data_IF_946755381431
#
_entry.id   IF_946755381431
#
_cell.length_a   1.000
_cell.length_b   1.000
_cell.length_c   1.000
_cell.angle_alpha   90.00
_cell.angle_beta   90.00
_cell.angle_gamma   90.00
#
_symmetry.space_group_name_H-M   'P 1'
#
loop_
_entity.id
_entity.type
_entity.pdbx_description
1 polymer ?
#
# COMPACT_ATOMS: atom_id res chain seq x y z
N UNK A 1 -4.49 -13.76 -8.96
CA UNK A 1 -4.92 -15.48 -8.84
C UNK A 1 -3.67 -15.88 -9.27
N UNK A 2 -2.93 -16.00 -8.02
CA UNK A 2 -1.87 -17.71 -8.31
C UNK A 2 -1.67 -18.35 -6.58
N UNK A 3 -2.03 -19.63 -7.10
CA UNK A 3 -2.86 -20.45 -6.03
C UNK A 3 -0.82 -20.66 -5.25
N UNK A 4 -0.25 -19.76 -4.88
CA UNK A 4 1.11 -20.35 -4.39
C UNK A 4 1.81 -18.74 -3.27
N UNK A 5 0.92 -17.91 -3.27
CA UNK A 5 1.44 -16.87 -2.28
C UNK A 5 0.33 -17.03 -1.04
N UNK A 6 1.25 -17.46 -0.04
CA UNK A 6 0.53 -17.66 1.15
C UNK A 6 0.02 -16.53 2.00
N UNK A 7 0.50 -14.80 1.32
CA UNK A 7 0.16 -13.63 1.72
C UNK A 7 0.40 -12.72 0.66
N UNK A 8 -0.74 -11.96 0.31
CA UNK A 8 -1.13 -11.11 -0.93
C UNK A 8 -1.39 -9.40 0.35
N UNK A 9 -0.66 -8.67 -0.16
CA UNK A 9 -1.19 -7.08 0.29
C UNK A 9 -0.94 -5.86 -0.73
N UNK A 10 -2.06 -5.28 -0.78
CA UNK A 10 -2.66 -3.94 -1.21
C UNK A 10 -2.22 -2.73 -0.25
N UNK A 11 -2.52 -1.47 -0.57
CA UNK A 11 -2.75 -0.58 0.65
C UNK A 11 -3.91 -0.46 0.77
N UNK A 12 -4.63 -1.21 0.84
CA UNK A 12 -6.29 -1.09 1.45
C UNK A 12 -6.57 -2.93 1.86
N UNK A 13 -5.85 -3.26 1.90
CA UNK A 13 -6.09 -4.98 1.46
C UNK A 13 -4.87 -5.60 2.21
N UNK A 14 -4.84 -6.86 2.84
CA UNK A 14 -4.17 -7.78 3.52
C UNK A 14 -5.37 -9.35 3.77
N UNK A 15 -4.19 -10.19 2.37
CA UNK A 15 -5.05 -11.56 2.71
C UNK A 15 -3.79 -12.82 3.38
N UNK A 16 -3.84 -13.04 4.07
CA UNK A 16 -2.66 -13.97 4.81
C UNK A 16 -3.53 -15.53 4.43
N UNK A 17 -2.78 -16.59 3.93
CA UNK A 17 -3.59 -18.09 4.10
C UNK A 17 -2.18 -19.04 4.38
N UNK A 18 -2.73 -20.19 4.41
CA UNK A 18 -1.71 -21.17 4.90
C UNK A 18 -1.34 -21.73 6.80
N UNK A 19 -2.14 -20.85 7.19
CA UNK A 19 -1.58 -20.90 8.66
C UNK A 19 -2.01 -22.22 8.94
N UNK A 20 -1.50 -22.99 9.58
CA UNK A 20 -1.28 -24.85 9.49
C UNK A 20 -1.42 -24.76 11.33
N UNK A 21 -2.07 -25.25 11.88
CA UNK A 21 -2.03 -25.20 13.77
C UNK A 21 -2.71 -27.20 13.68
N UNK A 22 -1.48 -27.23 14.59
CA UNK A 22 -1.62 -28.84 15.03
C UNK A 22 -1.83 -28.94 16.07
N UNK A 23 -2.98 -29.84 16.58
CA UNK A 23 -3.04 -30.10 18.09
C UNK A 23 -3.36 -31.67 18.06
N UNK A 24 -2.33 -31.86 19.69
CA UNK A 24 -2.53 -33.28 20.13
C UNK A 24 -2.71 -33.59 21.57
N UNK A 25 -3.57 -34.27 21.68
CA UNK A 25 -4.15 -34.91 23.31
C UNK A 25 -3.18 -35.92 23.68
N UNK A 26 -2.46 -35.85 24.79
CA UNK A 26 -2.20 -37.38 25.53
C UNK A 26 -2.76 -38.28 26.51
N UNK A 27 -2.63 -38.95 26.86
CA UNK A 27 -3.28 -39.69 27.90
C UNK A 27 -2.43 -39.70 29.13
N UNK A 28 -2.59 -39.34 30.21
CA UNK A 28 -1.55 -39.20 31.36
C UNK A 28 -1.60 -40.33 32.59
N UNK A 29 -0.41 -40.88 32.75
CA UNK A 29 0.60 -40.25 32.76
C UNK A 29 1.46 -41.64 31.73
N UNK A 30 0.93 -41.99 30.85
CA UNK A 30 1.66 -42.87 30.06
C UNK A 30 2.07 -42.17 28.34
N UNK A 31 1.62 -40.96 28.42
CA UNK A 31 2.25 -40.21 26.98
C UNK A 31 1.71 -40.38 25.90
N UNK A 32 0.34 -41.64 26.03
CA UNK A 32 0.03 -42.38 24.81
C UNK A 32 -0.76 -41.04 23.77
N UNK A 33 -0.52 -40.80 22.62
CA UNK A 33 -1.11 -40.05 21.84
C UNK A 33 -2.86 -40.66 21.63
N UNK A 34 -3.43 -39.69 21.79
CA UNK A 34 -5.07 -40.16 22.58
C UNK A 34 -5.69 -39.63 21.07
N UNK A 35 -5.31 -38.50 19.78
CA UNK A 35 -6.03 -37.86 18.84
C UNK A 35 -4.89 -36.76 18.54
N UNK A 36 -5.50 -36.34 17.28
CA UNK A 36 -4.81 -34.76 16.59
C UNK A 36 -5.84 -34.42 15.90
N UNK A 37 -5.63 -32.99 15.57
CA UNK A 37 -6.14 -32.44 14.76
C UNK A 37 -5.39 -31.06 14.11
N UNK A 38 -5.85 -31.07 12.64
CA UNK A 38 -5.25 -29.87 11.94
C UNK A 38 -6.16 -28.79 11.92
N UNK A 39 -6.02 -27.61 11.73
CA UNK A 39 -6.74 -27.01 11.30
C UNK A 39 -5.89 -25.89 9.98
N UNK A 40 -6.55 -25.66 9.11
CA UNK A 40 -6.42 -24.42 7.98
C UNK A 40 -6.50 -23.16 8.45
N UNK A 41 -5.87 -21.79 8.92
CA UNK A 41 -6.29 -20.45 8.86
C UNK A 41 -5.84 -19.71 8.17
N UNK A 42 -7.33 -19.23 7.25
CA UNK A 42 -6.46 -17.83 6.49
C UNK A 42 -7.45 -16.31 7.04
N UNK A 43 -6.71 -15.18 6.57
CA UNK A 43 -7.69 -14.05 7.16
C UNK A 43 -8.28 -13.09 5.28
N UNK A 44 -9.06 -12.42 5.49
CA UNK A 44 -9.07 -11.64 5.04
C UNK A 44 -9.03 -9.96 5.25
N UNK A 45 -8.61 -9.13 5.33
CA UNK A 45 -8.81 -7.69 6.13
C UNK A 45 -8.51 -7.02 4.98
N UNK A 46 -9.67 -6.10 5.32
CA UNK A 46 -10.24 -4.81 4.72
C UNK A 46 -9.92 -3.58 4.90
N UNK A 47 -9.29 -2.55 4.57
CA UNK A 47 -9.21 -1.49 5.14
C UNK A 47 -9.98 -0.22 4.15
N UNK A 48 -10.35 1.10 4.87
CA UNK A 48 -10.76 1.60 4.17
C UNK A 48 -10.13 3.03 4.27
N UNK A 49 -9.94 3.74 3.17
CA UNK A 49 -9.51 5.50 2.98
C UNK A 49 -10.35 6.40 3.70
N UNK A 50 -11.38 6.02 3.61
CA UNK A 50 -12.25 7.21 4.25
C UNK A 50 -13.26 6.21 5.87
N UNK A 51 -12.64 5.21 6.19
CA UNK A 51 -13.25 4.41 7.79
C UNK A 51 -12.17 4.28 8.32
N UNK A 52 -12.45 4.70 9.69
CA UNK A 52 -11.53 4.11 10.87
C UNK A 52 -11.32 2.98 11.31
N UNK A 53 -12.54 2.49 10.65
CA UNK A 53 -12.82 0.86 10.67
C UNK A 53 -11.86 -0.29 9.80
N UNK A 54 -11.45 -1.40 10.39
CA UNK A 54 -11.02 -2.30 9.67
C UNK A 54 -11.69 -4.37 9.71
N UNK A 55 -12.23 -4.74 8.66
CA UNK A 55 -12.45 -5.90 9.09
C UNK A 55 -11.63 -6.90 8.64
N UNK A 56 -11.57 -7.97 9.57
CA UNK A 56 -11.33 -9.01 9.25
C UNK A 56 -12.03 -10.29 9.07
N UNK A 57 -12.13 -11.16 8.13
CA UNK A 57 -12.96 -11.56 7.80
C UNK A 57 -11.83 -13.34 7.64
N UNK A 58 -11.78 -14.00 8.65
CA UNK A 58 -11.03 -15.27 9.05
C UNK A 58 -11.93 -16.29 8.89
N UNK A 59 -11.24 -17.32 8.21
CA UNK A 59 -12.02 -18.77 7.92
C UNK A 59 -10.87 -19.82 8.64
N UNK A 60 -11.64 -20.83 9.33
CA UNK A 60 -10.92 -21.78 9.93
C UNK A 60 -11.19 -23.23 9.51
N UNK A 61 -10.65 -23.89 8.97
CA UNK A 61 -11.19 -25.16 8.22
C UNK A 61 -10.42 -26.35 8.97
N UNK A 62 -11.13 -27.16 9.53
CA UNK A 62 -10.89 -28.49 9.99
C UNK A 62 -10.50 -30.03 8.79
N UNK A 63 -8.98 -29.71 8.77
CA UNK A 63 -8.35 -30.72 7.32
C UNK A 63 -8.08 -31.98 7.95
N UNK A 64 -7.35 -32.46 9.08
CA UNK A 64 -7.45 -33.45 9.31
C UNK A 64 -7.68 -34.06 10.95
N UNK A 65 -8.46 -35.01 10.95
CA UNK A 65 -8.41 -35.47 12.50
C UNK A 65 -8.61 -36.84 12.86
N UNK A 66 -7.95 -37.38 13.68
CA UNK A 66 -8.09 -38.91 14.82
C UNK A 66 -8.26 -38.75 16.34
N UNK A 67 -8.70 -39.89 16.66
CA UNK A 67 -8.89 -40.15 17.75
C UNK A 67 -9.85 -39.34 18.37
N UNK A 68 -9.60 -39.12 19.40
CA UNK A 68 -10.54 -38.34 20.65
C UNK A 68 -10.90 -37.34 19.96
N UNK A 69 -10.18 -36.49 19.53
CA UNK A 69 -10.87 -35.13 18.28
C UNK A 69 -11.21 -35.22 16.83
N UNK A 70 -11.57 -36.16 16.89
CA UNK A 70 -12.57 -36.56 14.97
C UNK A 70 -13.51 -35.32 15.13
N UNK A 71 -14.17 -35.08 16.55
CA UNK A 71 -15.15 -33.17 16.39
C UNK A 71 -14.13 -32.59 17.26
N UNK A 72 -13.15 -31.91 17.08
CA UNK A 72 -12.97 -31.13 18.46
C UNK A 72 -13.80 -30.01 18.29
N UNK A 73 -13.93 -29.57 19.67
CA UNK A 73 -14.72 -28.18 20.15
C UNK A 73 -13.24 -26.98 20.50
N UNK A 74 -13.19 -25.99 19.60
CA UNK A 74 -12.64 -25.07 19.67
C UNK A 74 -13.05 -23.46 20.28
N UNK A 75 -12.25 -22.79 20.39
CA UNK A 75 -12.57 -21.01 20.58
C UNK A 75 -11.64 -20.07 20.15
N UNK A 76 -12.01 -18.64 19.05
CA UNK A 76 -11.31 -17.80 18.26
C UNK A 76 -11.60 -16.42 18.96
N UNK A 77 -10.47 -16.07 19.11
CA UNK A 77 -10.56 -14.82 19.33
C UNK A 77 -9.58 -13.61 18.29
N UNK A 78 -9.67 -12.47 18.71
CA UNK A 78 -9.03 -11.24 17.91
C UNK A 78 -8.67 -10.51 19.20
N UNK A 79 -7.56 -9.79 18.75
CA UNK A 79 -7.15 -8.14 19.69
C UNK A 79 -6.16 -7.53 18.47
N UNK A 80 -5.84 -5.91 19.02
CA UNK A 80 -5.27 -5.41 18.21
C UNK A 80 -4.51 -4.47 19.18
N UNK A 81 -3.22 -4.03 18.68
CA UNK A 81 -2.31 -3.29 19.72
C UNK A 81 -2.88 -2.10 19.67
N UNK A 82 -2.45 -1.38 21.00
CA UNK A 82 -3.12 0.08 21.09
C UNK A 82 -2.18 1.06 20.26
N UNK A 83 -3.11 1.82 19.42
CA UNK A 83 -4.48 2.71 20.06
C UNK A 83 -5.21 1.88 19.62
N UNK A 84 -5.62 0.86 18.45
CA UNK A 84 -6.65 0.46 18.16
C UNK A 84 -7.16 -0.03 19.13
N UNK A 85 -9.03 -0.45 18.89
CA UNK A 85 -9.77 -1.14 19.52
C UNK A 85 -10.45 -2.17 18.83
N UNK A 86 -10.48 -3.27 19.46
CA UNK A 86 -11.18 -4.85 18.83
C UNK A 86 -12.63 -4.55 19.08
N UNK A 87 -13.45 -4.10 18.21
CA UNK A 87 -14.99 -3.95 18.33
C UNK A 87 -15.56 -5.28 18.49
N UNK A 88 -16.59 -4.81 18.39
CA UNK A 88 -17.63 -6.70 18.77
C UNK A 88 -17.24 -7.18 17.54
N UNK A 89 -17.13 -8.49 17.49
CA UNK A 89 -16.48 -9.47 16.29
C UNK A 89 -17.06 -10.39 16.81
N UNK A 90 -17.77 -11.22 15.66
CA UNK A 90 -18.55 -12.75 15.80
C UNK A 90 -16.96 -13.36 15.91
N UNK A 91 -16.52 -13.63 16.51
CA UNK A 91 -15.48 -15.24 16.62
C UNK A 91 -16.76 -16.10 17.16
N UNK A 92 -15.69 -17.12 18.07
CA UNK A 92 -16.36 -18.33 18.28
C UNK A 92 -15.88 -18.47 19.79
N UNK A 93 -16.52 -18.85 20.51
CA UNK A 93 -16.47 -19.60 21.96
C UNK A 93 -16.56 -21.25 21.96
N UNK A 94 -16.99 -21.94 21.49
CA UNK A 94 -17.57 -23.17 21.81
C UNK A 94 -17.67 -23.76 20.40
N UNK A 95 -17.00 -23.99 19.40
CA UNK A 95 -18.01 -24.57 17.93
C UNK A 95 -17.56 -25.84 17.96
N UNK A 96 -18.28 -26.83 17.00
CA UNK A 96 -18.07 -27.92 16.82
C UNK A 96 -17.21 -28.18 15.22
N UNK A 97 -16.34 -28.24 15.43
CA UNK A 97 -16.08 -28.79 14.06
C UNK A 97 -16.02 -30.53 13.75
N UNK A 98 -16.33 -30.27 12.04
CA UNK A 98 -16.47 -31.67 11.70
C UNK A 98 -15.07 -31.70 10.72
N UNK A 99 -14.85 -33.10 9.80
CA UNK A 99 -13.64 -33.15 8.99
C UNK A 99 -14.08 -32.48 7.66
N UNK A 100 -13.49 -31.15 7.36
CA UNK A 100 -13.76 -30.58 6.10
C UNK A 100 -14.56 -29.33 5.89
N UNK A 101 -15.41 -29.01 7.47
CA UNK A 101 -16.42 -28.06 7.46
C UNK A 101 -15.16 -27.17 7.75
N UNK A 102 -15.52 -25.64 7.22
CA UNK A 102 -15.07 -24.14 7.75
C UNK A 102 -16.10 -23.46 8.22
N UNK A 103 -15.73 -22.79 10.03
CA UNK A 103 -16.08 -21.76 10.41
C UNK A 103 -15.44 -20.29 9.79
N UNK A 104 -16.51 -19.39 9.58
CA UNK A 104 -15.92 -18.42 9.71
C UNK A 104 -16.19 -17.27 10.63
N UNK A 105 -15.49 -16.66 11.31
CA UNK A 105 -14.96 -15.28 12.18
C UNK A 105 -14.65 -14.18 11.49
N UNK A 106 -15.91 -13.08 12.38
CA UNK A 106 -16.02 -11.97 11.51
C UNK A 106 -15.02 -11.29 12.96
N UNK A 107 -14.26 -10.21 12.71
CA UNK A 107 -13.50 -9.19 13.77
C UNK A 107 -13.53 -7.74 13.25
N UNK A 108 -14.05 -7.00 13.71
CA UNK A 108 -13.72 -5.58 13.69
C UNK A 108 -12.81 -4.60 14.34
N UNK A 109 -12.03 -3.54 13.89
CA UNK A 109 -11.32 -3.27 14.70
C UNK A 109 -10.93 -1.46 14.54
N UNK A 110 -11.51 -0.91 15.20
CA UNK A 110 -11.18 0.95 14.31
C UNK A 110 -10.19 1.43 15.54
N UNK A 111 -10.02 2.68 15.19
CA UNK A 111 -9.11 3.62 15.80
C UNK A 111 -9.76 4.98 15.95
N UNK A 112 -8.99 5.81 16.68
CA UNK A 112 -9.73 7.26 16.57
C UNK A 112 -8.27 8.24 17.06
N UNK A 113 -7.76 8.50 15.60
CA UNK A 113 -6.24 9.01 15.57
C UNK A 113 -6.22 10.21 15.86
N UNK A 114 -7.33 11.37 16.18
CA UNK A 114 -7.04 12.46 16.73
C UNK A 114 -6.08 13.74 16.75
N UNK A 115 -6.04 14.07 15.08
CA UNK A 115 -4.65 14.70 14.91
C UNK A 115 -3.28 14.06 14.48
N UNK A 116 -3.50 12.87 14.27
CA UNK A 116 -2.23 11.72 14.27
C UNK A 116 -1.94 10.31 12.72
N UNK A 117 -1.24 9.75 13.33
CA UNK A 117 -1.14 9.19 12.30
C UNK A 117 -0.64 7.99 13.25
N UNK A 118 -1.48 6.69 13.83
CA UNK A 118 -1.38 5.46 14.52
C UNK A 118 -1.29 4.61 13.86
N UNK A 119 -0.03 3.74 14.33
CA UNK A 119 0.23 2.77 14.34
C UNK A 119 -0.34 1.47 14.77
N UNK A 120 -0.80 0.29 14.49
CA UNK A 120 -0.96 -1.14 15.43
C UNK A 120 -0.81 -2.39 14.41
N UNK A 121 -1.06 -3.25 14.52
CA UNK A 121 -0.94 -4.79 14.19
C UNK A 121 -2.39 -5.74 15.84
N UNK A 122 -2.68 -6.74 14.45
CA UNK A 122 -4.46 -7.52 15.09
C UNK A 122 -3.28 -8.98 15.37
N UNK A 123 -4.25 -9.89 17.03
CA UNK A 123 -3.33 -10.64 17.11
C UNK A 123 -3.99 -11.71 17.61
N UNK A 124 -4.29 -12.90 17.46
CA UNK A 124 -5.11 -14.08 17.60
C UNK A 124 -4.77 -14.92 18.34
N UNK A 125 -5.74 -15.22 18.92
CA UNK A 125 -5.80 -16.98 19.81
C UNK A 125 -6.84 -17.84 19.31
N UNK A 126 -6.17 -19.04 18.79
CA UNK A 126 -7.51 -20.51 18.92
C UNK A 126 -6.81 -21.03 19.58
N UNK A 127 -7.96 -21.76 20.32
CA UNK A 127 -7.69 -22.97 21.42
C UNK A 127 -8.77 -23.84 20.85
N UNK A 128 -7.95 -25.02 21.07
CA UNK A 128 -9.31 -26.84 21.31
C UNK A 128 -9.36 -27.18 22.59
N UNK A 129 -10.45 -26.86 22.94
CA UNK A 129 -10.78 -28.11 24.34
C UNK A 129 -10.48 -29.00 24.07
N UNK A 130 -9.27 -29.42 25.37
CA UNK A 130 -9.34 -31.03 25.69
C UNK A 130 -10.34 -31.92 25.89
N UNK A 131 -11.20 -33.08 25.40
CA UNK A 131 -11.83 -34.23 25.81
C UNK A 131 -11.54 -34.38 27.27
N UNK A 132 -12.56 -34.42 28.46
CA UNK A 132 -12.26 -35.33 29.55
C UNK A 132 -11.30 -36.14 29.43
N UNK A 133 -10.78 -36.13 30.64
CA UNK A 133 -9.35 -36.81 31.32
C UNK A 133 -8.16 -36.90 30.41
N UNK A 134 -7.90 -36.21 29.44
CA UNK A 134 -6.72 -35.81 28.33
C UNK A 134 -6.18 -34.83 28.67
N UNK A 135 -4.95 -34.70 28.38
CA UNK A 135 -3.76 -33.05 28.54
C UNK A 135 -3.78 -33.17 27.09
N UNK A 136 -3.70 -31.89 26.88
CA UNK A 136 -3.46 -31.17 25.50
C UNK A 136 -1.99 -30.95 25.61
N UNK A 137 -1.30 -31.61 24.25
CA UNK A 137 0.09 -31.15 24.40
C UNK A 137 0.67 -29.57 24.47
N UNK A 138 0.20 -28.88 23.16
CA UNK A 138 -0.45 -27.49 23.68
C UNK A 138 -2.09 -27.04 22.55
N UNK A 139 -2.59 -26.58 23.73
CA UNK A 139 -3.87 -26.25 23.21
C UNK A 139 -4.60 -25.07 23.08
N UNK A 140 -3.68 -24.18 22.78
CA UNK A 140 -3.75 -22.44 22.14
C UNK A 140 -2.82 -22.41 21.26
N UNK A 141 -2.83 -21.90 19.80
CA UNK A 141 -2.23 -21.31 18.86
C UNK A 141 -2.19 -19.79 19.27
N UNK A 142 -1.20 -19.07 18.85
CA UNK A 142 -1.05 -17.80 18.79
C UNK A 142 -0.38 -17.32 17.68
N UNK A 143 -1.11 -15.96 16.73
CA UNK A 143 -0.17 -15.81 15.54
C UNK A 143 -0.58 -13.95 15.80
N UNK A 144 0.17 -13.49 14.90
CA UNK A 144 -0.42 -11.52 14.87
C UNK A 144 0.20 -11.48 13.36
N UNK A 145 -0.13 -10.34 13.00
CA UNK A 145 0.11 -9.75 11.73
C UNK A 145 1.45 -9.21 12.51
N UNK A 146 2.43 -9.06 11.16
CA UNK A 146 3.54 -8.07 11.47
C UNK A 146 3.02 -6.72 12.19
N UNK A 147 4.52 -6.56 13.14
CA UNK A 147 4.01 -5.15 13.87
C UNK A 147 4.13 -4.12 12.99
N UNK A 148 3.17 -2.71 13.41
CA UNK A 148 3.19 -1.49 12.65
C UNK A 148 2.52 -1.85 11.31
N UNK A 149 1.62 -2.89 10.77
CA UNK A 149 1.26 -3.07 9.88
C UNK A 149 -0.13 -2.49 9.19
N UNK A 150 -0.67 -1.55 10.20
CA UNK A 150 -1.90 -1.14 9.90
C UNK A 150 -1.68 0.79 10.71
N UNK A 151 -2.05 1.15 9.73
CA UNK A 151 -1.91 2.99 10.34
C UNK A 151 -3.42 3.18 9.43
N UNK A 152 -3.88 4.24 10.79
CA UNK A 152 -5.14 4.75 10.39
C UNK A 152 -4.70 6.40 10.83
N UNK A 153 -5.18 7.43 9.96
CA UNK A 153 -4.83 8.74 10.27
C UNK A 153 -5.87 9.71 9.85
N UNK A 154 -5.91 10.70 10.23
CA UNK A 154 -7.22 12.12 10.09
C UNK A 154 -6.34 13.03 9.43
N UNK A 155 -5.06 12.96 8.91
CA UNK A 155 -4.20 14.04 8.45
C UNK A 155 -4.19 14.62 7.21
N UNK A 156 -4.42 13.25 6.20
CA UNK A 156 -4.10 13.45 4.78
C UNK A 156 -5.38 13.91 3.86
N UNK A 157 -6.77 14.07 4.03
CA UNK A 157 -8.00 13.66 3.60
C UNK A 157 -9.01 14.46 5.20
N UNK A 158 -10.16 15.07 4.14
CA UNK A 158 -11.53 15.22 5.03
C UNK A 158 -12.19 14.24 6.25
N UNK A 159 -11.84 13.03 5.31
CA UNK A 159 -11.95 12.19 6.48
C UNK A 159 -11.09 11.24 6.84
N UNK A 160 -11.08 10.58 8.22
CA UNK A 160 -10.16 9.65 8.60
C UNK A 160 -10.10 8.56 8.14
N UNK A 161 -9.10 7.77 8.41
CA UNK A 161 -9.22 6.24 7.35
C UNK A 161 -7.70 5.26 7.20
N UNK A 162 -7.60 4.07 7.28
CA UNK A 162 -6.68 3.28 7.04
C UNK A 162 -6.05 2.56 6.27
N UNK A 163 -4.52 2.50 6.04
CA UNK A 163 -4.36 2.06 5.18
C UNK A 163 -3.02 0.94 5.67
N UNK A 164 -2.57 -0.39 4.72
CA UNK A 164 -1.41 -0.66 4.59
C UNK A 164 0.15 0.75 4.53
N UNK A 165 0.72 1.02 5.40
CA UNK A 165 1.60 2.08 5.44
C UNK A 165 3.01 1.50 4.20
N UNK A 166 3.79 0.28 4.72
CA UNK A 166 4.54 -1.12 3.97
C UNK A 166 4.42 -0.72 2.47
N UNK A 167 3.12 -1.20 1.81
CA UNK A 167 2.91 -0.73 0.27
C UNK A 167 3.29 0.52 0.05
N UNK A 168 3.81 0.05 -0.94
CA UNK A 168 4.19 1.22 -2.29
C UNK A 168 3.28 1.21 -3.38
N UNK A 169 2.28 2.08 -3.42
CA UNK A 169 1.88 2.35 -4.39
C UNK A 169 1.78 2.93 -5.79
N UNK A 170 1.32 2.97 -6.65
CA UNK A 170 2.17 3.36 -7.92
C UNK A 170 0.65 4.62 -8.42
N UNK A 171 1.70 5.87 -8.97
CA UNK A 171 0.87 6.77 -9.30
C UNK A 171 0.84 6.69 -11.11
N UNK A 172 -0.33 6.01 -11.65
CA UNK A 172 -0.61 5.95 -13.07
C UNK A 172 -1.14 6.66 -13.75
N UNK A 173 -0.04 7.10 -15.37
CA UNK A 173 0.27 8.22 -15.86
C UNK A 173 -0.40 7.97 -17.11
N UNK A 174 -1.28 7.92 -17.33
CA UNK A 174 -1.69 7.55 -19.32
C UNK A 174 -1.12 8.56 -19.85
N UNK A 175 -0.82 8.15 -21.15
CA UNK A 175 -0.47 9.22 -22.51
C UNK A 175 -1.40 9.42 -23.15
N UNK A 176 -2.52 8.70 -23.50
CA UNK A 176 -3.37 8.78 -24.04
C UNK A 176 -4.28 9.82 -23.44
N UNK A 177 -3.92 10.28 -21.78
CA UNK A 177 -4.78 11.16 -20.96
C UNK A 177 -4.04 12.29 -20.65
N UNK A 178 -2.34 12.25 -20.14
CA UNK A 178 -1.85 12.97 -20.26
C UNK A 178 -0.77 13.80 -21.13
N UNK A 179 -1.01 13.18 -22.35
CA UNK A 179 -0.32 13.12 -23.23
C UNK A 179 1.49 13.91 -22.77
N UNK A 180 1.55 15.26 -23.85
CA UNK A 180 2.85 15.46 -23.44
C UNK A 180 3.89 15.54 -22.05
N UNK A 181 2.53 15.61 -20.85
CA UNK A 181 3.44 15.39 -19.98
C UNK A 181 3.78 14.18 -19.51
N UNK A 182 3.00 13.26 -19.90
CA UNK A 182 3.53 11.55 -19.45
C UNK A 182 5.01 11.55 -20.67
N UNK A 183 5.06 12.26 -21.57
CA UNK A 183 6.40 11.90 -22.19
C UNK A 183 7.24 12.83 -21.15
N UNK A 184 7.04 13.94 -20.74
CA UNK A 184 8.18 14.82 -20.15
C UNK A 184 8.53 13.47 -19.21
N UNK A 185 7.43 12.71 -18.63
CA UNK A 185 7.72 12.31 -17.42
C UNK A 185 8.35 10.68 -18.03
N UNK A 186 8.10 9.80 -19.00
CA UNK A 186 9.02 8.47 -19.11
C UNK A 186 10.15 9.10 -19.97
N UNK A 187 10.53 10.32 -20.37
CA UNK A 187 12.22 10.70 -21.02
C UNK A 187 12.48 11.16 -19.50
N UNK A 188 12.32 11.78 -18.47
CA UNK A 188 12.77 11.47 -16.93
C UNK A 188 13.42 10.26 -16.84
N UNK A 189 12.25 9.51 -16.73
CA UNK A 189 12.52 8.21 -15.75
C UNK A 189 13.73 7.41 -17.02
N UNK A 190 13.78 7.19 -18.26
CA UNK A 190 14.54 6.81 -19.03
C UNK A 190 15.77 7.27 -19.32
N UNK A 191 16.00 8.85 -19.01
CA UNK A 191 17.39 9.70 -19.77
C UNK A 191 17.68 10.31 -18.78
N UNK A 192 17.38 10.19 -17.85
CA UNK A 192 17.96 10.76 -16.32
C UNK A 192 19.07 9.29 -15.84
N UNK A 193 20.14 9.98 -15.07
CA UNK A 193 21.26 8.66 -14.01
C UNK A 193 20.17 8.35 -12.75
N UNK A 194 18.77 9.26 -12.11
CA UNK A 194 18.86 8.71 -10.98
C UNK A 194 17.55 7.73 -11.04
N UNK A 195 16.83 7.73 -12.30
CA UNK A 195 15.34 7.05 -12.64
C UNK A 195 14.46 7.25 -11.76
N UNK A 196 14.21 8.27 -10.92
CA UNK A 196 12.94 8.28 -10.16
C UNK A 196 11.91 8.41 -10.88
N UNK A 197 11.39 7.38 -9.55
CA UNK A 197 9.56 6.90 -10.06
C UNK A 197 9.65 5.35 -11.38
N UNK A 198 11.06 5.49 -11.54
CA UNK A 198 10.64 3.71 -12.29
C UNK A 198 11.90 2.78 -11.52
N UNK A 199 12.99 3.22 -11.37
CA UNK A 199 14.07 2.37 -11.13
C UNK A 199 14.01 2.77 -9.34
N UNK A 200 13.57 4.06 -9.22
CA UNK A 200 14.11 4.20 -7.73
C UNK A 200 12.36 5.03 -7.38
N UNK A 201 12.09 4.54 -6.25
CA UNK A 201 10.73 5.50 -6.01
C UNK A 201 10.96 7.17 -5.38
N UNK A 202 9.47 7.71 -6.01
CA UNK A 202 9.29 9.01 -5.03
C UNK A 202 8.83 8.86 -3.54
N UNK A 203 9.58 9.77 -2.91
CA UNK A 203 8.75 10.05 -1.19
C UNK A 203 8.06 11.49 -1.64
N UNK A 204 7.17 11.28 -0.79
CA UNK A 204 6.08 12.27 -0.97
C UNK A 204 6.94 13.56 -0.08
N UNK A 205 6.60 14.49 -0.44
CA UNK A 205 6.68 16.15 0.19
C UNK A 205 5.14 16.46 0.23
N UNK A 206 5.25 16.58 1.91
CA UNK A 206 3.64 16.94 2.01
C UNK A 206 3.83 18.21 2.26
N UNK A 207 4.48 18.89 2.47
CA UNK A 207 4.56 20.64 2.88
C UNK A 207 4.35 21.52 1.67
N UNK A 208 3.44 22.11 1.61
CA UNK A 208 2.65 23.30 0.04
C UNK A 208 4.37 24.08 0.03
N UNK A 209 4.45 24.42 1.17
CA UNK A 209 5.69 25.90 1.12
C UNK A 209 6.60 25.41 0.46
N UNK A 210 7.53 23.88 0.83
CA UNK A 210 8.45 23.42 0.28
C UNK A 210 8.21 23.11 -0.85
N UNK A 211 7.02 22.26 -1.43
CA UNK A 211 6.68 22.25 -2.84
C UNK A 211 6.58 23.32 -3.56
N UNK A 212 5.97 24.50 -3.35
CA UNK A 212 5.88 26.20 -3.96
C UNK A 212 7.41 26.57 -4.05
N UNK A 213 7.87 26.67 -3.17
CA UNK A 213 9.27 26.78 -3.18
C UNK A 213 10.14 25.90 -4.35
N UNK A 214 9.95 24.90 -4.35
CA UNK A 214 10.56 23.56 -5.59
C UNK A 214 10.71 24.34 -7.05
N UNK A 215 9.23 24.80 -7.09
CA UNK A 215 8.22 25.13 -8.24
C UNK A 215 9.41 26.39 -8.81
N UNK A 216 9.27 27.20 -7.82
CA UNK A 216 9.76 28.50 -8.28
C UNK A 216 11.46 28.47 -8.60
N UNK A 217 12.01 27.32 -8.12
CA UNK A 217 13.61 27.26 -8.22
C UNK A 217 13.58 26.53 -9.53
N UNK A 218 12.60 26.24 -10.25
CA UNK A 218 12.76 25.03 -11.61
C UNK A 218 12.17 25.93 -12.49
N UNK A 219 10.93 26.29 -12.16
CA UNK A 219 10.24 26.72 -12.97
C UNK A 219 10.10 27.92 -13.16
N UNK A 220 10.55 28.79 -12.12
CA UNK A 220 10.31 30.32 -12.15
C UNK A 220 10.93 31.17 -11.56
N UNK A 221 12.43 30.19 -11.85
CA UNK A 221 13.69 31.37 -11.85
C UNK A 221 14.04 32.21 -12.84
N UNK A 222 13.22 32.86 -13.47
CA UNK A 222 13.37 33.74 -14.67
C UNK A 222 14.05 32.65 -15.66
N UNK A 223 15.03 31.78 -16.14
CA UNK A 223 14.97 31.40 -17.29
C UNK A 223 14.27 30.14 -18.04
N UNK A 224 13.24 30.12 -17.65
CA UNK A 224 11.98 29.34 -18.07
C UNK A 224 11.33 30.19 -18.90
N UNK A 225 11.32 29.60 -20.53
CA UNK A 225 11.07 30.84 -21.81
C UNK A 225 9.78 30.46 -22.27
N UNK A 226 8.72 30.14 -22.14
CA UNK A 226 7.61 29.48 -22.67
C UNK A 226 7.62 29.65 -24.82
N UNK A 227 7.67 28.39 -24.83
CA UNK A 227 7.64 28.03 -26.83
C UNK A 227 6.09 28.40 -27.24
N UNK A 228 6.63 29.03 -28.11
CA UNK A 228 5.04 29.51 -29.02
C UNK A 228 4.51 28.42 -29.77
N UNK A 229 5.38 26.91 -29.79
CA UNK A 229 4.36 26.18 -30.26
C UNK A 229 3.77 25.45 -29.41
N UNK A 230 4.04 25.23 -28.29
CA UNK A 230 3.09 24.40 -27.28
C UNK A 230 2.04 25.18 -26.74
N UNK A 231 0.62 25.08 -26.53
CA UNK A 231 -0.40 25.45 -26.54
C UNK A 231 -0.59 25.75 -25.07
N UNK A 232 -0.78 26.95 -24.35
CA UNK A 232 -0.73 27.64 -23.10
C UNK A 232 0.54 26.54 -22.10
N UNK A 233 1.79 27.08 -23.07
CA UNK A 233 3.11 26.41 -22.59
C UNK A 233 3.05 26.72 -20.84
N UNK A 234 3.40 25.26 -20.23
CA UNK A 234 3.24 25.54 -18.75
C UNK A 234 4.73 24.37 -18.43
N UNK A 235 5.57 24.81 -17.26
CA UNK A 235 6.78 24.33 -17.01
C UNK A 235 6.09 23.39 -16.18
N UNK A 236 6.65 21.14 -16.35
CA UNK A 236 6.69 20.56 -16.42
C UNK A 236 7.84 20.12 -15.38
N UNK A 237 7.63 20.30 -14.15
CA UNK A 237 9.26 19.67 -13.61
C UNK A 237 9.23 18.36 -13.06
N UNK A 238 9.90 17.56 -13.09
CA UNK A 238 10.47 16.01 -12.70
C UNK A 238 11.68 15.83 -12.27
N UNK A 239 12.24 15.12 -11.03
CA UNK A 239 11.14 14.54 -10.06
C UNK A 239 10.01 15.77 -9.71
N UNK A 240 8.51 15.40 -9.68
CA UNK A 240 7.83 16.78 -9.28
C UNK A 240 8.32 17.08 -8.03
N UNK A 241 7.32 18.20 -7.99
CA UNK A 241 7.84 19.37 -7.19
C UNK A 241 7.23 18.95 -5.48
N UNK A 242 6.32 18.30 -5.75
CA UNK A 242 5.71 17.38 -4.23
C UNK A 242 6.47 16.18 -3.87
N UNK A 243 7.80 15.89 -4.69
CA UNK A 243 8.31 14.90 -3.88
C UNK A 243 9.78 15.49 -3.62
N UNK A 244 10.41 14.71 -2.52
CA UNK A 244 11.23 15.13 -2.02
C UNK A 244 12.87 14.83 -3.13
N UNK A 245 12.80 14.54 -4.06
CA UNK A 245 13.99 13.74 -5.44
C UNK A 245 13.95 15.21 -6.26
N UNK A 246 12.99 15.86 -5.83
CA UNK A 246 12.15 17.16 -6.78
C UNK A 246 13.86 18.15 -6.85
N UNK A 247 14.05 18.42 -8.02
CA UNK A 247 15.77 18.99 -8.28
C UNK A 247 15.38 20.13 -7.18
N UNK A 248 14.66 21.08 -6.83
CA UNK A 248 14.43 21.82 -6.09
C UNK A 248 15.09 21.57 -4.54
N UNK A 249 14.71 20.47 -4.31
CA UNK A 249 15.25 19.81 -2.94
C UNK A 249 16.84 19.55 -3.14
N UNK A 250 17.09 18.90 -4.09
CA UNK A 250 18.35 18.83 -4.38
C UNK A 250 19.15 20.25 -4.28
N UNK A 251 18.90 21.17 -4.38
CA UNK A 251 19.40 22.48 -4.47
C UNK A 251 19.71 22.86 -5.79
N UNK A 252 19.13 22.07 -6.77
CA UNK A 252 19.06 22.63 -8.53
C UNK A 252 18.41 23.94 -8.77
N UNK A 253 18.77 24.36 -9.99
CA UNK A 253 18.01 25.49 -10.52
C UNK A 253 17.24 24.79 -11.69
N UNK A 254 16.43 25.84 -12.60
CA UNK A 254 15.96 25.08 -13.41
C UNK A 254 17.09 25.44 -14.45
N UNK A 255 18.21 25.84 -14.87
CA UNK A 255 19.33 25.78 -15.57
C UNK A 255 20.04 24.88 -15.41
N UNK A 256 20.31 23.62 -14.41
CA UNK A 256 20.64 22.58 -14.04
C UNK A 256 19.91 21.20 -15.07
N UNK A 257 18.91 21.71 -14.88
CA UNK A 257 18.09 20.43 -15.35
C UNK A 257 18.09 20.35 -16.84
N UNK A 258 17.50 19.41 -17.26
CA UNK A 258 17.17 19.07 -18.91
C UNK A 258 16.00 19.68 -18.93
N UNK A 259 16.18 20.53 -20.35
CA UNK A 259 14.74 21.34 -20.92
C UNK A 259 14.55 20.31 -21.87
N UNK A 260 13.33 19.93 -21.98
CA UNK A 260 12.89 19.27 -23.22
C UNK A 260 11.37 19.76 -23.98
N UNK A 261 11.15 19.50 -25.16
CA UNK A 261 9.70 19.83 -25.73
C UNK A 261 8.94 18.43 -26.46
N UNK A 262 8.15 17.42 -25.37
CA UNK A 262 7.83 16.68 -26.10
C UNK A 262 6.44 16.78 -27.08
N UNK A 263 6.25 15.87 -27.85
CA UNK A 263 5.33 16.47 -29.41
C UNK A 263 4.74 15.60 -30.06
N UNK A 264 3.33 15.58 -30.32
CA UNK A 264 2.87 14.29 -31.40
C UNK A 264 2.76 14.69 -32.64
N UNK A 265 3.09 13.90 -33.33
CA UNK A 265 3.25 14.05 -35.09
C UNK A 265 1.79 13.26 -35.21
N UNK A 266 0.64 13.94 -35.82
CA UNK A 266 -0.16 13.49 -36.35
C UNK A 266 -0.20 12.85 -37.94
N UNK A 267 1.32 12.58 -38.56
CA UNK A 267 1.22 11.88 -39.29
C UNK A 267 1.25 10.36 -39.28
N UNK A 268 2.27 10.03 -38.01
CA UNK A 268 2.51 8.80 -38.62
C UNK A 268 2.62 7.98 -36.91
N UNK A 269 1.63 9.08 -36.05
CA UNK A 269 0.88 9.06 -34.78
C UNK A 269 2.03 8.49 -33.59
N UNK A 270 3.12 9.01 -33.48
CA UNK A 270 4.20 8.78 -33.07
C UNK A 270 4.64 10.03 -31.68
N UNK A 271 5.04 10.14 -30.61
CA UNK A 271 5.77 10.85 -29.77
C UNK A 271 7.20 11.12 -30.02
N UNK A 272 7.56 12.61 -30.24
CA UNK A 272 8.70 12.58 -30.29
C UNK A 272 9.59 13.64 -29.03
N UNK A 273 10.44 13.94 -29.22
CA UNK A 273 11.37 14.65 -27.89
C UNK A 273 12.22 15.92 -28.92
N UNK A 274 12.31 17.04 -28.43
CA UNK A 274 13.17 17.77 -28.88
C UNK A 274 13.93 18.64 -27.63
N UNK A 275 15.64 18.35 -27.80
CA UNK A 275 15.68 18.47 -26.23
C UNK A 275 16.18 19.86 -26.75
N UNK A 276 16.01 21.32 -25.84
CA UNK A 276 16.28 22.42 -25.55
C UNK A 276 17.84 22.38 -24.79
N UNK A 277 18.40 21.94 -23.72
CA UNK A 277 19.24 21.57 -23.00
C UNK A 277 19.12 20.19 -22.29
N UNK A 278 19.99 19.02 -22.65
CA UNK A 278 20.61 17.90 -22.00
C UNK A 278 22.10 17.17 -22.55
N UNK A 279 22.16 16.87 -21.55
CA UNK A 279 23.81 16.51 -21.93
C UNK A 279 23.67 15.09 -21.29
N UNK A 280 23.15 14.71 -20.71
CA UNK A 280 22.77 12.67 -20.30
C UNK A 280 23.17 13.37 -18.91
N UNK A 281 23.27 14.08 -17.76
CA UNK A 281 23.89 14.12 -16.78
C UNK A 281 23.15 14.97 -15.48
N UNK A 282 22.32 15.41 -16.35
CA UNK A 282 21.19 16.53 -15.46
C UNK A 282 20.69 15.83 -14.32
N UNK A 283 20.12 15.71 -13.07
CA UNK A 283 19.04 14.67 -12.35
C UNK A 283 17.74 15.21 -12.03
N UNK A 284 17.89 16.08 -12.81
CA UNK A 284 15.90 16.79 -12.83
C UNK A 284 15.71 17.34 -14.33
N UNK A 285 14.30 17.46 -14.97
CA UNK A 285 13.98 17.93 -16.15
C UNK A 285 12.82 18.70 -15.77
N UNK A 286 12.69 19.41 -16.73
CA UNK A 286 11.82 20.55 -17.07
C UNK A 286 10.86 20.21 -18.16
N UNK A 287 9.99 19.90 -18.51
CA UNK A 287 9.10 20.09 -20.23
C UNK A 287 8.10 21.26 -20.34
N UNK A 288 8.40 21.56 -21.48
CA UNK A 288 7.49 22.38 -21.97
C UNK A 288 6.54 21.23 -22.44
N UNK A 289 5.03 21.54 -21.80
CA UNK A 289 3.61 20.99 -21.82
C UNK A 289 2.34 21.75 -22.21
N UNK A 290 1.09 21.27 -22.53
CA UNK A 290 0.16 22.07 -22.31
C UNK A 290 -0.31 22.27 -20.90
N UNK A 291 -0.68 23.29 -20.15
CA UNK A 291 -1.22 23.50 -19.02
C UNK A 291 -2.03 22.54 -18.26
N UNK A 292 -3.01 22.43 -19.20
CA UNK A 292 -4.13 21.51 -19.25
C UNK A 292 -3.66 19.99 -18.66
N UNK A 293 -2.78 19.19 -19.46
CA UNK A 293 -1.69 17.89 -19.32
C UNK A 293 -1.08 18.17 -18.28
N UNK A 294 -0.54 19.34 -17.43
CA UNK A 294 0.35 19.20 -16.71
C UNK A 294 -0.93 19.38 -15.23
N UNK A 295 -1.67 20.02 -15.63
CA UNK A 295 -2.70 20.30 -14.28
C UNK A 295 -2.59 18.66 -13.64
N UNK A 296 -3.44 18.16 -14.85
CA UNK A 296 -4.19 16.81 -14.85
C UNK A 296 -3.53 16.00 -14.27
N UNK A 297 -1.71 15.76 -14.40
CA UNK A 297 -1.24 14.95 -13.92
C UNK A 297 -0.88 14.93 -11.96
N UNK A 298 -1.12 16.29 -11.96
CA UNK A 298 -1.38 17.08 -10.60
C UNK A 298 -2.32 16.55 -9.99
N UNK A 299 -2.98 16.71 -10.55
CA UNK A 299 -4.89 16.02 -10.19
C UNK A 299 -5.00 14.99 -9.90
N UNK A 300 -4.05 13.86 -10.52
CA UNK A 300 -4.12 12.09 -10.49
C UNK A 300 -3.21 11.95 -9.16
N UNK A 301 -1.92 13.00 -8.60
CA UNK A 301 -1.33 12.93 -7.97
C UNK A 301 -1.58 13.24 -6.32
N UNK A 302 -3.03 14.27 -6.52
CA UNK A 302 -3.52 14.60 -5.59
C UNK A 302 -4.91 13.49 -5.07
N UNK A 303 -5.34 13.00 -6.35
CA UNK A 303 -6.32 11.72 -6.28
C UNK A 303 -5.62 10.58 -5.46
N UNK A 304 -4.43 10.38 -6.25
CA UNK A 304 -3.53 8.81 -5.42
C UNK A 304 -3.43 9.10 -3.90
N UNK A 305 -2.66 10.81 -3.63
CA UNK A 305 -3.16 10.73 -2.25
C UNK A 305 -3.74 10.88 -1.44
N UNK A 306 -4.85 11.03 -2.09
CA UNK A 306 -6.54 11.09 -1.19
C UNK A 306 -6.59 9.29 -1.04
N UNK A 307 -6.69 8.98 -2.20
CA UNK A 307 -7.38 7.45 -2.32
C UNK A 307 -6.42 6.21 -1.39
N UNK A 308 -4.93 6.58 -0.98
CA UNK A 308 -4.46 6.06 -0.56
C UNK A 308 -3.95 6.51 0.55
N UNK A 309 -3.90 7.48 1.05
CA UNK A 309 -3.71 8.48 2.09
C UNK A 309 -1.98 8.79 2.31
N UNK A 310 -1.63 8.40 1.38
CA UNK A 310 -0.29 9.03 1.31
C UNK A 310 0.49 10.45 2.38
N UNK A 311 1.05 10.05 3.58
CA UNK A 311 1.72 10.76 4.78
C UNK A 311 2.46 11.46 3.64
N UNK A 312 3.52 12.43 4.70
CA UNK A 312 4.90 12.87 4.06
C UNK A 312 5.85 11.85 4.45
N UNK A 313 6.76 11.64 3.57
CA UNK A 313 7.55 10.38 3.55
C UNK A 313 7.09 9.50 3.01
N UNK A 314 6.09 9.14 2.81
CA UNK A 314 5.60 8.27 2.00
C UNK A 314 6.02 7.45 0.67
N UNK A 315 6.37 6.14 -0.02
CA UNK A 315 6.66 6.02 -1.28
C UNK A 315 5.86 6.23 -2.42
N UNK A 316 6.29 6.02 -3.20
CA UNK A 316 5.05 5.82 -4.77
C UNK A 316 5.79 5.23 -5.65
N UNK A 317 5.64 4.79 -7.12
CA UNK A 317 6.07 4.73 -8.18
C UNK A 317 5.35 5.40 -8.95
N UNK A 318 5.90 5.59 -10.21
CA UNK A 318 4.63 6.67 -11.72
C UNK A 318 5.28 5.21 -12.50
N UNK A 319 4.11 4.77 -12.68
CA UNK A 319 3.77 4.26 -14.08
C UNK A 319 3.62 5.19 -15.10
N UNK A 320 4.03 5.39 -15.88
CA UNK A 320 4.26 5.82 -17.39
C UNK A 320 3.11 4.77 -18.52
N UNK A 321 1.71 5.08 -19.03
CA UNK A 321 1.12 3.97 -19.74
C UNK A 321 0.91 4.29 -21.39
N UNK A 322 0.52 3.74 -22.19
CA UNK A 322 0.22 3.64 -23.36
C UNK A 322 -0.90 3.98 -23.65
#
# INVERSE_FOLDING_TARGET
MDEANTWWVNRLETCIHGITLVYTVIQVPTGTVLGTATFAVSHEIELSATSVELDDNAAVTLVASSGVLVSPIASFSASCSAPCNTDDGSGFTLETFTRGETEDAFFTYSDDPSNSADLFDTSYVFTVQPPPNTVPVDPTAEWSTPTDLFRCDDVVSANDGCVIPAFTPELQVSVSTHGAAAIGILFAQDYLPDGWGYTTELTRLADDAAAEANRRRICQDGTWVPDPFVRDDSCDEYAFARSRQSGGQLGLTGADCAEVIPWFDETDGQWYIDPIRYTGQERCSRAHVPRDENSLVGSTLGVLTSQLRLLDHDRYWVGVYA
#
